data_IF_909443460760
#
_entry.id   IF_909443460760
#
_cell.length_a   1.000
_cell.length_b   1.000
_cell.length_c   1.000
_cell.angle_alpha   90.00
_cell.angle_beta   90.00
_cell.angle_gamma   90.00
#
_symmetry.space_group_name_H-M   'P 1'
#
loop_
_entity.id
_entity.type
_entity.pdbx_description
1 polymer ?
#
# COMPACT_ATOMS: atom_id res chain seq x y z
N UNK A 1 -0.68 -83.16 10.86
CA UNK A 1 -0.26 -82.18 10.90
C UNK A 1 -0.16 -81.59 10.50
N UNK A 2 0.04 -80.84 10.49
CA UNK A 2 0.32 -80.11 9.60
C UNK A 2 0.12 -79.33 9.61
N UNK A 3 0.39 -78.67 9.39
CA UNK A 3 0.64 -77.74 8.69
C UNK A 3 0.83 -76.58 8.39
N UNK A 4 0.44 -76.42 8.49
CA UNK A 4 1.27 -75.33 8.27
C UNK A 4 0.87 -74.36 7.82
N UNK A 5 1.26 -73.81 7.91
CA UNK A 5 1.97 -73.19 7.24
C UNK A 5 1.75 -72.35 7.07
N UNK A 6 1.33 -71.35 7.05
CA UNK A 6 2.02 -70.35 6.12
C UNK A 6 1.85 -69.42 6.59
N UNK A 7 2.39 -69.36 6.21
CA UNK A 7 2.01 -68.52 5.58
C UNK A 7 2.72 -67.29 5.53
N UNK A 8 2.42 -66.98 4.90
CA UNK A 8 2.98 -66.05 5.03
C UNK A 8 2.54 -64.94 4.40
N UNK A 9 2.57 -64.75 3.98
CA UNK A 9 3.25 -63.67 4.01
C UNK A 9 3.35 -62.47 4.28
N UNK A 10 2.70 -62.24 3.71
CA UNK A 10 3.62 -61.08 3.84
C UNK A 10 3.24 -59.90 3.56
N UNK A 11 3.85 -59.66 3.56
CA UNK A 11 3.39 -58.98 3.35
C UNK A 11 3.62 -57.73 2.35
N UNK A 12 3.73 -57.17 2.52
CA UNK A 12 3.75 -56.38 1.99
C UNK A 12 3.70 -55.51 1.86
N UNK A 13 3.74 -55.12 1.34
CA UNK A 13 3.76 -53.93 0.99
C UNK A 13 4.22 -52.83 1.21
N UNK A 14 4.22 -52.41 1.47
CA UNK A 14 4.15 -51.59 1.22
C UNK A 14 4.44 -50.55 0.98
N UNK A 15 4.50 -50.28 0.82
CA UNK A 15 4.54 -49.46 0.58
C UNK A 15 4.98 -48.40 -0.04
N UNK A 16 5.07 -48.13 -0.61
CA UNK A 16 4.56 -47.17 -0.50
C UNK A 16 4.69 -46.18 -0.61
N UNK A 17 4.17 -45.67 -0.69
CA UNK A 17 4.06 -45.07 -0.22
C UNK A 17 4.55 -43.68 -0.63
N UNK A 18 4.80 -43.44 -0.03
CA UNK A 18 5.58 -42.37 -0.10
C UNK A 18 5.33 -41.03 -1.29
N UNK A 19 5.76 -41.83 -1.77
CA UNK A 19 5.55 -41.13 -2.78
C UNK A 19 4.75 -39.70 -3.25
N UNK A 20 4.36 -39.62 -3.00
CA UNK A 20 3.23 -38.77 -3.13
C UNK A 20 3.98 -37.44 -2.70
N UNK A 21 4.23 -37.54 -2.10
CA UNK A 21 4.81 -36.08 -1.09
C UNK A 21 5.33 -35.47 -1.96
N UNK A 22 6.04 -35.69 -2.47
CA UNK A 22 6.44 -34.99 -3.57
C UNK A 22 6.16 -34.08 -4.39
N UNK A 23 5.39 -34.64 -5.07
CA UNK A 23 4.03 -33.68 -5.69
C UNK A 23 3.97 -32.36 -4.90
N UNK A 24 4.14 -32.55 -4.33
CA UNK A 24 3.91 -31.04 -3.35
C UNK A 24 4.82 -29.83 -3.80
N UNK A 25 5.75 -30.67 -3.35
CA UNK A 25 6.44 -29.24 -3.59
C UNK A 25 6.64 -28.50 -5.10
N UNK A 26 6.11 -29.31 -6.02
CA UNK A 26 6.73 -28.18 -6.82
C UNK A 26 5.49 -27.74 -6.74
N UNK A 27 4.64 -27.71 -7.01
CA UNK A 27 3.71 -26.81 -7.59
C UNK A 27 3.32 -25.63 -7.45
N UNK A 28 3.95 -25.04 -6.17
CA UNK A 28 3.77 -23.78 -5.74
C UNK A 28 3.66 -23.06 -6.67
N UNK A 29 2.55 -23.01 -7.10
CA UNK A 29 2.67 -21.67 -7.98
C UNK A 29 2.04 -20.46 -7.54
N UNK A 30 2.61 -19.50 -7.14
CA UNK A 30 1.93 -18.48 -6.39
C UNK A 30 0.91 -17.68 -7.34
N UNK A 31 -0.21 -17.98 -7.28
CA UNK A 31 -0.88 -17.19 -8.00
C UNK A 31 -1.63 -16.35 -7.00
N UNK A 32 -1.87 -14.85 -7.36
CA UNK A 32 -1.96 -14.01 -6.98
C UNK A 32 -3.33 -14.05 -7.19
N UNK A 33 -4.08 -13.68 -6.17
CA UNK A 33 -5.66 -13.87 -6.32
C UNK A 33 -6.03 -12.17 -6.64
N UNK A 34 -6.55 -11.96 -7.82
CA UNK A 34 -6.91 -10.61 -8.40
C UNK A 34 -8.02 -9.79 -7.68
N UNK A 35 -7.98 -9.08 -6.44
CA UNK A 35 -9.21 -8.94 -6.05
C UNK A 35 -10.22 -8.31 -6.81
N UNK A 36 -11.43 -8.73 -6.65
CA UNK A 36 -12.32 -7.62 -7.44
C UNK A 36 -12.62 -6.60 -6.69
N UNK A 37 -12.87 -5.26 -7.55
CA UNK A 37 -12.73 -4.14 -7.25
C UNK A 37 -14.37 -3.34 -7.87
N UNK A 38 -15.31 -3.17 -7.18
CA UNK A 38 -16.02 -2.85 -8.10
C UNK A 38 -16.15 -1.28 -8.45
N UNK A 39 -16.44 -1.08 -9.57
CA UNK A 39 -15.69 0.15 -10.64
C UNK A 39 -16.52 1.46 -9.91
N UNK A 40 -17.91 0.93 -9.28
CA UNK A 40 -18.69 1.75 -8.65
C UNK A 40 -18.35 3.07 -7.47
N UNK A 41 -17.67 2.27 -6.92
CA UNK A 41 -17.54 2.10 -5.71
C UNK A 41 -15.70 2.81 -5.65
N UNK A 42 -14.98 2.55 -6.66
CA UNK A 42 -13.85 3.21 -7.09
C UNK A 42 -13.95 4.76 -7.67
N UNK A 43 -14.84 4.81 -8.32
CA UNK A 43 -15.24 5.99 -9.03
C UNK A 43 -15.98 7.40 -8.37
N UNK A 44 -15.93 7.17 -6.87
CA UNK A 44 -15.88 8.28 -5.92
C UNK A 44 -15.39 8.69 -5.08
N UNK A 45 -13.58 8.11 -5.73
CA UNK A 45 -12.81 8.44 -5.40
C UNK A 45 -12.10 9.43 -5.85
N UNK A 46 -11.09 10.26 -5.43
CA UNK A 46 -10.45 11.25 -6.44
C UNK A 46 -9.12 10.35 -7.10
N UNK A 47 -9.13 11.17 -8.52
CA UNK A 47 -8.10 10.93 -9.09
C UNK A 47 -6.51 11.57 -8.69
N UNK A 48 -5.95 10.75 -8.38
CA UNK A 48 -4.64 10.82 -7.99
C UNK A 48 -3.84 12.20 -8.73
N UNK A 49 -3.95 11.93 -9.90
CA UNK A 49 -3.13 13.12 -10.85
C UNK A 49 -3.89 14.43 -11.32
N UNK A 50 -5.55 14.18 -9.98
CA UNK A 50 -6.05 15.75 -9.88
C UNK A 50 -5.73 15.95 -8.81
N UNK A 51 -5.27 14.99 -7.89
CA UNK A 51 -4.68 15.92 -6.26
C UNK A 51 -3.08 16.12 -6.37
N UNK A 52 -2.67 15.56 -7.27
CA UNK A 52 -1.26 16.28 -7.66
C UNK A 52 -1.21 17.46 -8.22
N UNK A 53 -0.26 18.34 -7.33
CA UNK A 53 -0.22 19.85 -8.28
C UNK A 53 -1.58 20.95 -7.21
N UNK A 54 -2.23 20.13 -6.83
CA UNK A 54 -3.48 21.10 -5.84
C UNK A 54 -2.85 21.82 -4.72
N UNK A 55 -3.69 22.76 -4.28
CA UNK A 55 -3.04 23.51 -2.98
C UNK A 55 -3.60 23.03 -2.38
N UNK A 56 -3.35 23.30 -0.95
CA UNK A 56 -3.32 22.48 0.46
C UNK A 56 -4.10 23.84 1.21
N UNK A 57 -4.83 24.43 2.00
CA UNK A 57 -5.38 25.11 2.70
C UNK A 57 -5.33 25.13 3.97
N UNK A 58 -5.42 25.45 5.19
CA UNK A 58 -5.37 24.91 6.36
C UNK A 58 -7.33 25.72 6.58
N UNK A 59 -8.09 25.80 7.96
CA UNK A 59 -8.99 25.89 8.41
C UNK A 59 -9.79 27.27 7.83
N UNK A 60 -8.56 28.56 7.87
CA UNK A 60 -8.46 29.71 7.56
C UNK A 60 -8.69 29.48 5.83
N UNK A 61 -8.74 29.06 5.92
CA UNK A 61 -8.41 29.31 4.27
C UNK A 61 -7.26 29.65 3.59
N UNK A 62 -6.40 29.29 4.30
CA UNK A 62 -5.08 30.01 4.04
C UNK A 62 -4.41 28.90 3.36
N UNK A 63 -4.04 29.26 2.05
CA UNK A 63 -2.59 28.36 1.14
C UNK A 63 -1.93 28.39 2.29
N UNK A 64 -1.12 27.11 2.29
CA UNK A 64 0.23 26.90 3.35
C UNK A 64 0.82 25.46 2.41
N UNK A 65 0.71 25.38 1.14
CA UNK A 65 1.30 24.57 0.04
C UNK A 65 1.23 23.61 -0.71
N UNK A 66 1.31 23.13 -1.73
CA UNK A 66 0.69 22.20 -2.22
C UNK A 66 1.12 21.20 -2.13
N UNK A 67 0.37 20.04 -2.68
CA UNK A 67 0.73 18.55 -3.36
C UNK A 67 1.69 18.33 -4.38
N UNK A 68 2.83 17.89 -4.19
CA UNK A 68 3.99 17.69 -5.39
C UNK A 68 3.81 16.24 -5.60
N UNK A 69 3.61 15.41 -4.85
CA UNK A 69 3.36 13.88 -5.16
C UNK A 69 2.49 12.84 -4.15
N UNK A 70 2.30 11.94 -4.26
CA UNK A 70 1.83 10.94 -3.73
C UNK A 70 2.79 9.61 -3.59
N UNK A 71 2.78 9.13 -2.53
CA UNK A 71 3.74 7.95 -2.16
C UNK A 71 3.12 6.67 -1.86
N UNK A 72 3.43 5.42 -2.83
CA UNK A 72 2.88 4.54 -2.19
C UNK A 72 3.68 3.41 -2.18
N UNK A 73 3.80 3.20 -0.73
CA UNK A 73 4.43 2.01 -0.20
C UNK A 73 4.02 0.68 -0.57
N UNK A 74 4.52 -0.39 -0.50
CA UNK A 74 3.97 -1.58 -0.57
C UNK A 74 3.41 -2.51 0.84
N UNK A 75 3.74 -1.55 2.06
CA UNK A 75 3.75 -2.49 3.39
C UNK A 75 2.48 -1.05 4.05
N UNK A 76 1.81 -0.06 3.25
CA UNK A 76 0.81 0.55 3.67
C UNK A 76 -0.41 0.49 3.09
N UNK A 77 -1.50 0.90 3.48
CA UNK A 77 -2.55 0.30 2.43
C UNK A 77 -2.81 1.79 2.14
N UNK A 78 -2.85 3.07 2.51
CA UNK A 78 -2.94 3.97 1.87
C UNK A 78 -1.79 4.81 1.45
N UNK A 79 -1.70 5.56 0.84
CA UNK A 79 -0.88 6.27 0.13
C UNK A 79 -0.44 7.46 0.96
N UNK A 80 0.75 8.26 1.54
CA UNK A 80 1.13 9.32 1.51
C UNK A 80 1.39 10.76 0.53
N UNK A 81 1.28 11.61 0.84
CA UNK A 81 1.41 12.83 0.63
C UNK A 81 2.26 13.49 0.79
N UNK A 82 2.95 14.09 -0.64
CA UNK A 82 4.53 14.94 -0.22
C UNK A 82 4.03 16.28 -0.39
N UNK A 83 4.01 17.39 0.52
CA UNK A 83 3.50 18.68 0.16
C UNK A 83 4.44 19.34 0.18
N UNK A 84 5.03 20.59 -1.00
CA UNK A 84 5.41 21.55 -1.39
C UNK A 84 4.96 22.52 0.02
N UNK A 85 6.08 22.95 0.66
CA UNK A 85 5.65 24.06 2.14
C UNK A 85 6.86 24.96 1.56
N UNK A 86 6.46 26.54 2.01
CA UNK A 86 6.86 27.94 1.65
C UNK A 86 7.61 27.59 0.26
N UNK A 87 8.63 28.34 0.53
CA UNK A 87 9.00 28.50 -1.09
C UNK A 87 8.62 29.79 -2.19
N UNK A 88 8.95 31.23 -1.58
CA UNK A 88 8.38 31.99 -2.61
C UNK A 88 9.55 31.93 -3.99
N UNK A 89 9.30 31.63 -4.79
CA UNK A 89 9.95 31.98 -6.20
C UNK A 89 10.68 30.55 -5.63
N UNK A 90 10.91 29.87 -5.71
CA UNK A 90 11.64 27.97 -4.99
C UNK A 90 12.54 28.25 -3.78
N UNK A 91 12.71 29.01 -3.40
CA UNK A 91 13.45 29.46 -2.62
C UNK A 91 12.87 28.97 -1.23
N UNK A 92 13.75 28.07 -0.65
CA UNK A 92 12.98 27.49 0.74
C UNK A 92 12.17 26.57 0.72
N UNK A 93 12.09 26.34 0.01
CA UNK A 93 10.74 25.15 -0.87
C UNK A 93 11.21 23.86 0.12
N UNK A 94 10.53 23.26 1.54
CA UNK A 94 10.50 22.35 2.27
C UNK A 94 9.48 21.47 1.81
N UNK A 95 9.58 19.78 1.67
CA UNK A 95 8.92 19.35 1.06
C UNK A 95 8.67 18.26 2.50
N UNK A 96 7.74 17.96 2.99
CA UNK A 96 7.26 17.11 3.75
C UNK A 96 5.98 16.15 3.77
N UNK A 97 5.82 15.20 4.58
CA UNK A 97 4.95 13.91 4.15
C UNK A 97 3.69 13.88 5.38
N UNK A 98 2.87 13.97 5.15
CA UNK A 98 1.43 13.66 5.36
C UNK A 98 0.87 12.41 5.07
N UNK A 99 0.18 11.53 5.87
CA UNK A 99 -0.72 10.79 5.56
C UNK A 99 -2.23 11.38 4.46
N UNK A 100 -1.94 10.78 3.21
CA UNK A 100 -3.49 11.34 2.37
C UNK A 100 -4.82 11.18 3.47
N UNK A 101 -4.97 10.00 4.74
CA UNK A 101 -6.07 10.34 4.91
C UNK A 101 -5.96 11.21 5.86
N UNK A 102 -5.12 12.27 5.92
CA UNK A 102 -5.56 13.59 6.87
C UNK A 102 -5.90 14.37 6.06
N UNK A 103 -6.30 14.45 4.72
CA UNK A 103 -6.49 15.63 3.94
C UNK A 103 -7.86 15.65 3.57
N UNK A 104 -8.64 16.17 3.64
CA UNK A 104 -9.96 16.53 3.46
C UNK A 104 -10.01 16.78 1.53
N UNK A 105 -10.58 16.54 1.44
CA UNK A 105 -11.18 16.64 -0.42
C UNK A 105 -12.09 17.60 -0.74
N UNK A 106 -11.90 18.48 -1.56
CA UNK A 106 -13.03 19.23 -1.41
C UNK A 106 -12.91 19.94 -3.04
N UNK A 107 -13.95 20.08 -3.89
CA UNK A 107 -13.99 20.57 -4.86
C UNK A 107 -12.82 21.20 -5.84
N UNK A 108 -11.84 22.02 -5.70
CA UNK A 108 -10.71 22.74 -6.16
C UNK A 108 -9.85 23.09 -5.21
N UNK A 109 -10.29 22.73 -3.79
CA UNK A 109 -9.05 23.02 -3.31
C UNK A 109 -8.85 21.47 -2.05
N UNK A 110 -7.93 21.34 -1.41
CA UNK A 110 -7.59 20.04 -0.49
C UNK A 110 -7.31 21.09 1.21
N UNK A 111 -8.28 20.29 1.68
CA UNK A 111 -7.96 21.22 2.78
C UNK A 111 -7.40 20.02 4.25
N UNK A 112 -6.18 20.43 5.05
CA UNK A 112 -5.53 20.12 5.67
C UNK A 112 -6.01 20.28 7.58
N UNK A 113 -7.12 20.32 8.06
CA UNK A 113 -7.19 20.75 8.89
C UNK A 113 -6.28 21.10 10.26
N UNK A 114 -6.02 21.61 11.03
CA UNK A 114 -4.94 22.07 11.88
C UNK A 114 -3.73 22.56 11.40
N UNK A 115 -3.25 22.77 10.22
CA UNK A 115 -2.12 23.08 9.78
C UNK A 115 -1.90 24.46 9.74
N UNK A 116 -0.51 24.86 9.69
CA UNK A 116 -0.59 25.77 9.62
C UNK A 116 1.15 26.02 8.74
N UNK A 117 1.68 27.18 8.50
CA UNK A 117 2.72 27.15 8.02
C UNK A 117 3.58 26.65 8.78
N UNK A 118 3.98 27.16 9.85
CA UNK A 118 5.26 27.09 10.72
C UNK A 118 4.72 25.61 11.40
N UNK A 119 3.50 24.92 11.42
CA UNK A 119 3.29 23.33 11.64
C UNK A 119 4.12 22.49 10.48
N UNK A 120 4.06 22.71 9.53
CA UNK A 120 4.70 22.01 8.27
C UNK A 120 6.17 21.82 8.42
N UNK A 121 6.55 22.97 8.28
CA UNK A 121 8.09 23.45 8.62
C UNK A 121 8.59 23.24 9.76
N UNK A 122 7.71 23.01 10.79
CA UNK A 122 8.13 21.65 12.22
C UNK A 122 8.39 20.24 11.62
N UNK A 123 7.53 19.72 10.64
CA UNK A 123 7.91 18.52 10.48
C UNK A 123 8.94 18.12 9.91
N UNK A 124 9.18 16.72 9.62
CA UNK A 124 11.05 16.57 9.30
C UNK A 124 10.94 16.90 7.89
N UNK A 125 12.05 16.97 7.35
CA UNK A 125 12.49 17.39 6.15
C UNK A 125 12.21 15.70 5.10
N UNK A 126 11.57 15.54 3.80
CA UNK A 126 11.19 14.73 3.02
C UNK A 126 12.44 14.81 2.07
N UNK A 127 12.77 13.83 1.34
CA UNK A 127 13.40 13.66 0.44
C UNK A 127 13.31 12.14 -0.44
N UNK A 128 12.77 12.63 -1.93
CA UNK A 128 12.83 11.47 -2.53
C UNK A 128 13.84 10.22 -2.78
N UNK A 129 13.36 9.17 -2.71
CA UNK A 129 14.50 7.86 -2.97
C UNK A 129 14.91 7.98 -4.64
N UNK A 130 14.43 8.90 -5.49
CA UNK A 130 15.22 8.51 -6.08
C UNK A 130 16.08 9.63 -7.20
#
# INVERSE_FOLDING_TARGET
>A
MILKRFTSAAFAAMITAGLGAQAIAQGVQQTVAIAKVDPATAATGFRASKIIGSSVVNEANETVGSIDDLIVTPDEKAPYAVLSVGGFLGIGTKYVVVPVGSLRMQDKKIALPGATKDALKALPDFKYNT
#
